data_IF_060381080308
#
_entry.id   IF_060381080308
#
_cell.length_a   1.000
_cell.length_b   1.000
_cell.length_c   1.000
_cell.angle_alpha   90.00
_cell.angle_beta   90.00
_cell.angle_gamma   90.00
#
_symmetry.space_group_name_H-M   'P 1'
#
loop_
_entity.id
_entity.type
_entity.pdbx_description
1 polymer ?
#
# COMPACT_ATOMS: atom_id res chain seq x y z
N UNK A 1 -4.04 4.97 -13.25
CA UNK A 1 -4.01 5.92 -12.56
C UNK A 1 -3.18 4.82 -11.25
N UNK A 2 -2.13 5.22 -10.92
CA UNK A 2 -1.69 4.60 -9.75
C UNK A 2 -1.73 5.32 -8.09
N UNK A 3 -2.37 6.02 -8.50
CA UNK A 3 -2.96 6.84 -7.05
C UNK A 3 -3.82 6.23 -5.73
N UNK A 4 -3.53 6.05 -4.52
CA UNK A 4 -4.29 5.30 -3.92
C UNK A 4 -4.86 6.52 -2.91
N UNK A 5 -6.06 6.88 -2.34
CA UNK A 5 -6.45 7.81 -1.55
C UNK A 5 -6.71 7.04 -0.16
N UNK A 6 -5.66 7.73 0.87
CA UNK A 6 -5.84 7.05 2.24
C UNK A 6 -6.87 8.60 3.15
N UNK A 7 -6.92 8.14 4.38
CA UNK A 7 -7.44 8.88 5.22
C UNK A 7 -7.49 10.63 5.32
N UNK A 8 -8.12 11.59 5.22
CA UNK A 8 -7.38 12.57 5.46
C UNK A 8 -6.89 13.61 4.41
N UNK A 9 -7.23 13.00 2.92
CA UNK A 9 -7.04 13.76 1.89
C UNK A 9 -5.33 13.41 0.74
N UNK A 10 -4.79 12.31 2.36
CA UNK A 10 -3.63 12.03 1.67
C UNK A 10 -3.31 11.03 0.60
N UNK A 11 -2.91 11.38 -0.11
CA UNK A 11 -2.22 10.27 -1.75
C UNK A 11 -1.30 9.69 -2.13
N UNK A 12 -1.34 8.14 -2.28
CA UNK A 12 -0.17 7.74 -2.11
C UNK A 12 0.32 7.42 -3.80
N UNK A 13 1.34 7.69 -4.13
CA UNK A 13 1.61 7.19 -5.66
C UNK A 13 2.24 5.75 -5.51
N UNK A 14 0.95 4.92 -5.87
CA UNK A 14 1.57 3.30 -5.86
C UNK A 14 2.89 2.77 -6.69
N UNK A 15 2.90 3.64 -7.99
CA UNK A 15 4.27 3.44 -8.37
C UNK A 15 5.51 3.89 -8.14
N UNK A 16 5.35 4.78 -7.02
CA UNK A 16 6.83 4.62 -6.07
C UNK A 16 7.08 3.28 -4.97
N UNK A 17 5.99 2.56 -5.18
CA UNK A 17 6.63 1.45 -4.07
C UNK A 17 6.86 0.18 -4.62
N UNK A 18 8.16 -0.17 -3.70
CA UNK A 18 8.85 -1.08 -4.58
C UNK A 18 8.52 -2.49 -4.14
N UNK A 19 7.86 -2.74 -2.78
CA UNK A 19 7.34 -3.84 -2.18
C UNK A 19 6.71 -3.51 -0.74
N UNK A 20 5.55 -4.16 -0.29
CA UNK A 20 4.00 -4.17 0.63
C UNK A 20 4.54 -5.58 1.00
N UNK A 21 4.56 -5.35 2.30
CA UNK A 21 4.65 -6.64 3.44
C UNK A 21 3.34 -6.04 4.25
N UNK A 22 2.78 -7.54 4.31
CA UNK A 22 1.28 -7.61 5.21
C UNK A 22 1.34 -8.73 6.70
N UNK A 23 1.60 -8.12 7.38
CA UNK A 23 1.46 -8.50 8.76
C UNK A 23 0.49 -8.48 9.31
N UNK A 24 -0.20 -9.81 9.53
CA UNK A 24 -1.42 -10.21 10.01
C UNK A 24 -1.28 -10.51 11.34
N UNK A 25 -1.67 -9.43 12.37
CA UNK A 25 -1.83 -9.85 13.38
C UNK A 25 -3.09 -9.06 14.28
N UNK A 26 -3.09 -8.89 15.55
CA UNK A 26 -4.43 -8.80 16.68
C UNK A 26 -4.92 -7.11 16.26
N UNK A 27 -3.83 -6.50 14.90
CA UNK A 27 -4.10 -5.26 13.76
C UNK A 27 -3.28 -5.68 12.79
N UNK A 28 -4.18 -5.32 11.30
CA UNK A 28 -3.27 -5.67 10.43
C UNK A 28 -3.02 -4.30 9.98
N UNK A 29 -0.75 -4.61 9.88
CA UNK A 29 0.01 -3.85 9.62
C UNK A 29 0.62 -3.92 8.29
N UNK A 30 0.35 -2.90 7.61
CA UNK A 30 1.26 -2.90 5.80
C UNK A 30 1.93 -1.93 6.01
N UNK A 31 3.24 -2.54 5.96
CA UNK A 31 4.87 -1.91 5.33
C UNK A 31 4.81 -1.63 3.85
N UNK A 32 4.92 -0.51 3.57
CA UNK A 32 5.42 0.25 2.46
C UNK A 32 7.29 0.10 2.30
N UNK A 33 7.68 -0.33 1.14
CA UNK A 33 8.77 -0.13 0.88
C UNK A 33 9.15 0.82 -0.93
N UNK A 34 9.41 1.73 -0.49
CA UNK A 34 9.82 3.36 -0.97
C UNK A 34 10.46 2.44 -2.05
N UNK A 35 10.59 3.18 -3.41
CA UNK A 35 11.84 2.61 -4.23
C UNK A 35 13.44 3.87 -3.72
N UNK A 36 12.96 4.77 -3.03
CA UNK A 36 14.25 5.20 -2.33
C UNK A 36 14.82 4.59 -1.22
N UNK A 37 14.04 3.31 -1.07
CA UNK A 37 14.36 2.81 0.45
C UNK A 37 13.49 2.91 1.44
N UNK A 38 13.08 4.27 1.79
CA UNK A 38 12.32 4.47 3.25
C UNK A 38 11.02 3.76 3.34
N UNK A 39 10.77 3.36 4.60
CA UNK A 39 9.64 2.33 4.79
C UNK A 39 8.90 2.83 5.76
N UNK A 40 7.14 3.14 5.39
CA UNK A 40 6.31 3.55 5.93
C UNK A 40 5.45 2.11 6.64
N UNK A 41 4.75 2.31 7.88
CA UNK A 41 3.76 1.48 8.22
C UNK A 41 2.72 1.76 8.06
N UNK A 42 1.43 1.40 7.37
CA UNK A 42 0.08 2.17 7.33
C UNK A 42 -0.47 1.03 8.45
N UNK A 43 -1.69 1.42 8.83
CA UNK A 43 -2.73 0.74 9.89
C UNK A 43 -3.86 0.81 9.65
N UNK A 44 -4.87 0.27 10.03
CA UNK A 44 -6.24 0.28 10.31
C UNK A 44 -7.03 0.31 8.71
N UNK A 45 -7.70 1.53 8.73
CA UNK A 45 -8.48 1.46 7.44
C UNK A 45 -7.47 1.87 6.52
N UNK A 46 -6.59 2.82 6.61
CA UNK A 46 -5.68 2.62 5.76
C UNK A 46 -4.76 1.78 4.76
N UNK A 47 -4.40 0.73 6.07
CA UNK A 47 -3.74 -0.73 5.67
C UNK A 47 -4.96 -1.43 4.60
N UNK A 48 -6.26 -1.57 4.98
CA UNK A 48 -7.39 -2.33 4.08
C UNK A 48 -7.16 -1.68 2.63
N UNK A 49 -6.84 -0.15 3.17
CA UNK A 49 -7.25 0.78 1.51
C UNK A 49 -6.15 0.49 0.47
N UNK A 50 -4.50 0.21 1.46
CA UNK A 50 -3.66 0.37 0.44
C UNK A 50 -3.73 -1.36 -0.20
N UNK A 51 -4.11 -1.88 0.64
CA UNK A 51 -4.10 -3.36 -0.12
C UNK A 51 -4.63 -3.64 -0.79
N UNK A 52 -6.22 -2.94 -0.96
CA UNK A 52 -6.79 -2.94 -2.11
C UNK A 52 -6.34 -2.90 -3.30
N UNK A 53 -5.93 -1.38 -3.01
CA UNK A 53 -5.40 -0.72 -4.53
C UNK A 53 -4.25 -1.40 -4.78
N UNK A 54 -2.88 -1.99 -4.08
CA UNK A 54 -1.85 -2.60 -4.57
C UNK A 54 -2.36 -3.99 -5.36
N UNK A 55 -3.64 -4.56 -4.61
CA UNK A 55 -3.45 -6.26 -5.28
C UNK A 55 -4.19 -5.82 -6.71
N UNK A 56 -5.10 -4.74 -6.96
CA UNK A 56 -6.22 -4.04 -7.94
C UNK A 56 -5.16 -4.23 -9.12
N UNK A 57 -3.79 -3.28 -8.82
CA UNK A 57 -2.99 -3.21 -9.48
C UNK A 57 -2.31 -4.50 -10.16
N UNK A 58 -1.24 -5.25 -9.21
CA UNK A 58 -0.62 -6.90 -9.66
C UNK A 58 -1.30 -7.29 -10.10
N UNK A 59 -2.85 -7.49 -10.00
CA UNK A 59 -3.78 -8.72 -10.67
C UNK A 59 -3.68 -8.13 -11.70
N UNK A 60 -3.65 -7.70 -12.44
CA UNK A 60 -3.32 -6.49 -13.49
C UNK A 60 -1.88 -7.16 -14.38
N UNK A 61 -1.01 -7.28 -13.66
CA UNK A 61 0.80 -7.39 -14.02
C UNK A 61 0.89 -8.96 -14.84
N UNK A 62 -0.18 -10.27 -14.50
CA UNK A 62 0.03 -11.43 -14.70
C UNK A 62 -0.62 -11.53 -15.99
N UNK A 63 0.50 -11.20 -17.32
CA UNK A 63 -0.04 -11.29 -18.40
C UNK A 63 1.18 -11.68 -18.81
#
# INVERSE_FOLDING_TARGET
>A
MYLCKLQGDHWLNLAQIRSVEVEYGPKTLVKVTWINGDTFTYRDKDATKLMEAWFRLYSRTQV
#
